data_IF_244079696733
#
_entry.id   IF_244079696733
#
_cell.length_a   1.000
_cell.length_b   1.000
_cell.length_c   1.000
_cell.angle_alpha   90.00
_cell.angle_beta   90.00
_cell.angle_gamma   90.00
#
_symmetry.space_group_name_H-M   'P 1'
#
loop_
_entity.id
_entity.type
_entity.pdbx_description
1 polymer ?
#
# COMPACT_ATOMS: atom_id res chain seq x y z
N UNK A 1 9.16 19.71 8.56
CA UNK A 1 8.30 18.56 7.66
C UNK A 1 8.81 17.19 8.69
N UNK A 2 9.06 17.08 9.77
CA UNK A 2 9.60 15.66 10.95
C UNK A 2 8.89 15.08 11.72
N UNK A 3 7.31 15.34 11.50
CA UNK A 3 6.29 14.30 12.54
C UNK A 3 5.98 13.34 12.23
N UNK A 4 5.87 12.76 11.13
CA UNK A 4 4.73 11.79 10.87
C UNK A 4 5.57 11.14 10.08
N UNK A 5 7.09 10.92 9.72
CA UNK A 5 8.00 9.89 9.31
C UNK A 5 8.59 9.15 10.12
N UNK A 6 8.38 9.93 11.56
CA UNK A 6 8.89 8.95 12.34
C UNK A 6 8.17 8.48 13.41
N UNK A 7 6.85 8.48 13.40
CA UNK A 7 5.95 8.08 14.79
C UNK A 7 5.70 6.42 14.44
N UNK A 8 6.47 5.31 15.11
CA UNK A 8 6.47 3.97 14.73
C UNK A 8 5.20 3.34 14.24
N UNK A 9 3.79 4.55 15.41
CA UNK A 9 2.33 3.80 15.26
C UNK A 9 1.95 4.11 13.38
N UNK A 10 2.51 4.93 12.96
CA UNK A 10 2.26 5.81 11.61
C UNK A 10 3.01 4.58 10.30
N UNK A 11 2.51 3.88 9.31
CA UNK A 11 2.87 3.10 8.35
C UNK A 11 2.75 4.27 7.08
N UNK A 12 3.60 4.40 6.17
CA UNK A 12 3.55 5.34 4.99
C UNK A 12 4.14 4.61 4.27
N UNK A 13 3.11 4.75 2.99
CA UNK A 13 3.69 3.96 1.52
C UNK A 13 3.40 5.32 0.56
N UNK A 14 4.45 5.76 -0.32
CA UNK A 14 4.29 7.10 -1.26
C UNK A 14 4.05 5.94 -2.65
N UNK A 15 3.21 6.40 -3.16
CA UNK A 15 2.32 6.42 -4.74
C UNK A 15 3.37 6.82 -5.69
N UNK A 16 4.71 7.56 -5.83
CA UNK A 16 5.30 8.07 -5.95
C UNK A 16 5.52 7.05 -7.33
N UNK A 17 6.15 7.27 -8.47
CA UNK A 17 6.67 6.40 -9.71
C UNK A 17 8.23 6.46 -9.32
N UNK A 18 8.24 5.36 -8.98
CA UNK A 18 9.65 5.31 -8.26
C UNK A 18 10.10 4.20 -9.63
N UNK A 19 11.09 4.81 -10.37
CA UNK A 19 11.24 4.12 -11.36
C UNK A 19 13.15 4.29 -11.13
N UNK A 20 12.75 2.34 -11.73
CA UNK A 20 14.42 2.00 -11.37
C UNK A 20 14.63 0.99 -12.54
N UNK A 21 15.06 2.22 -13.14
CA UNK A 21 14.83 1.47 -15.34
C UNK A 21 16.14 1.08 -15.22
N UNK A 22 16.59 0.56 -14.25
CA UNK A 22 18.40 -0.21 -14.36
C UNK A 22 18.34 -1.68 -13.23
N UNK A 23 16.66 -1.75 -12.98
CA UNK A 23 16.68 -2.87 -12.27
C UNK A 23 15.92 -4.11 -13.55
N UNK A 24 16.63 -4.51 -14.12
CA UNK A 24 16.08 -6.17 -14.63
C UNK A 24 14.48 -6.35 -14.57
N UNK A 25 14.01 -6.13 -15.48
CA UNK A 25 12.47 -6.60 -15.48
C UNK A 25 11.41 -5.12 -14.46
N UNK A 26 11.78 -4.37 -14.05
CA UNK A 26 11.22 -3.83 -12.80
C UNK A 26 10.89 -2.14 -14.05
N UNK A 27 10.16 -3.12 -14.70
CA UNK A 27 9.01 -1.89 -15.03
C UNK A 27 8.56 -0.97 -14.62
N UNK A 28 9.18 0.34 -15.34
CA UNK A 28 8.36 1.79 -14.92
C UNK A 28 6.35 1.65 -14.91
N UNK A 29 6.08 1.62 -14.04
CA UNK A 29 4.33 1.82 -13.80
C UNK A 29 3.54 3.03 -14.33
N UNK A 30 4.11 3.38 -15.53
CA UNK A 30 3.09 3.83 -16.38
C UNK A 30 2.12 3.31 -16.71
N UNK A 31 0.70 3.52 -15.77
CA UNK A 31 -0.58 3.46 -16.39
C UNK A 31 -1.18 4.23 -17.41
N UNK A 32 -1.27 3.46 -18.52
CA UNK A 32 -1.42 4.15 -19.46
C UNK A 32 -3.14 5.02 -19.43
N UNK A 33 -3.53 5.68 -18.48
CA UNK A 33 -4.75 6.36 -17.61
C UNK A 33 -4.37 7.49 -18.24
N UNK A 34 -4.56 7.75 -19.46
CA UNK A 34 -4.03 9.23 -19.77
C UNK A 34 -3.30 9.83 -19.96
N UNK A 35 -3.18 11.11 -20.09
CA UNK A 35 -2.35 12.07 -20.33
C UNK A 35 -2.27 12.90 -19.45
N UNK A 36 -3.24 12.64 -18.11
CA UNK A 36 -3.48 14.10 -17.04
C UNK A 36 -3.36 12.62 -15.53
N UNK A 37 -3.16 11.89 -15.49
CA UNK A 37 -2.98 10.91 -14.45
C UNK A 37 -2.14 9.81 -14.40
N UNK A 38 -1.16 10.64 -13.19
CA UNK A 38 0.44 9.65 -13.17
C UNK A 38 0.22 8.92 -11.68
N UNK A 39 -0.81 8.76 -11.19
CA UNK A 39 -0.63 7.82 -9.85
C UNK A 39 -1.95 7.27 -9.51
N UNK A 40 -2.28 6.31 -8.65
CA UNK A 40 -3.47 5.99 -8.07
C UNK A 40 -4.84 6.73 -7.40
N UNK A 41 -5.66 7.00 -8.08
CA UNK A 41 -6.43 8.27 -8.16
C UNK A 41 -8.05 8.00 -6.93
N UNK A 42 -7.84 6.43 -6.51
CA UNK A 42 -8.49 5.88 -5.11
C UNK A 42 -8.38 6.86 -4.30
N UNK A 43 -9.72 7.30 -3.59
CA UNK A 43 -10.08 7.95 -2.28
C UNK A 43 -10.98 7.26 -1.53
N UNK A 44 -10.00 6.76 -0.33
CA UNK A 44 -10.82 6.29 0.41
C UNK A 44 -10.27 6.50 1.98
N UNK A 45 -11.06 6.47 3.11
CA UNK A 45 -10.70 6.09 4.17
C UNK A 45 -11.32 5.23 5.13
N UNK A 46 -10.47 4.18 5.79
CA UNK A 46 -11.13 3.20 6.84
C UNK A 46 -11.04 3.73 8.75
N UNK A 47 -11.73 3.35 9.47
CA UNK A 47 -11.74 3.67 10.27
C UNK A 47 -12.09 2.23 10.70
N UNK A 48 -11.10 1.73 11.75
CA UNK A 48 -11.40 0.63 12.61
C UNK A 48 -12.22 -0.88 11.65
N UNK A 49 -11.22 -0.97 10.62
CA UNK A 49 -12.29 -1.38 9.70
C UNK A 49 -12.07 -3.09 10.21
N UNK A 50 -11.08 -3.71 11.50
CA UNK A 50 -11.56 -5.00 12.05
C UNK A 50 -12.32 -5.03 13.03
N UNK A 51 -12.54 -3.52 13.87
CA UNK A 51 -13.42 -3.39 14.82
C UNK A 51 -15.09 -3.75 14.05
N UNK A 52 -16.09 -3.88 15.34
CA UNK A 52 -16.87 -4.15 15.51
C UNK A 52 -18.38 -3.45 14.81
N UNK A 53 -17.77 -1.98 15.25
CA UNK A 53 -18.20 -0.39 14.10
C UNK A 53 -17.33 -0.14 13.06
N UNK A 54 -16.99 -0.78 12.18
CA UNK A 54 -16.00 0.27 11.15
C UNK A 54 -16.92 0.77 10.26
N UNK A 55 -16.03 1.97 9.95
CA UNK A 55 -16.50 2.93 8.75
C UNK A 55 -15.88 2.89 7.86
N UNK A 56 -16.53 2.99 6.64
CA UNK A 56 -15.88 3.50 5.20
C UNK A 56 -16.25 4.58 4.73
N UNK A 57 -15.37 5.41 4.06
CA UNK A 57 -15.36 6.84 3.74
C UNK A 57 -14.74 6.39 2.00
N UNK A 58 -15.87 6.52 1.42
CA UNK A 58 -15.06 6.56 -0.23
C UNK A 58 -16.09 8.21 -1.17
N UNK A 59 -15.23 8.33 -2.30
CA UNK A 59 -15.97 8.96 -2.80
C UNK A 59 -14.96 9.66 -4.10
N UNK A 60 -15.42 10.82 -4.80
CA UNK A 60 -14.57 11.53 -5.68
C UNK A 60 -13.55 12.42 -5.03
N UNK A 61 -13.89 12.95 -3.80
CA UNK A 61 -13.52 14.15 -3.16
C UNK A 61 -11.93 13.51 -2.78
N UNK A 62 -11.20 14.69 -3.50
CA UNK A 62 -9.56 14.89 -2.56
C UNK A 62 -9.75 15.17 -1.45
N UNK A 63 -8.95 14.82 -0.20
CA UNK A 63 -8.44 15.52 0.78
C UNK A 63 -8.05 16.68 1.26
N UNK A 64 -9.06 17.56 0.15
CA UNK A 64 -8.25 19.14 0.30
C UNK A 64 -9.34 19.90 0.28
N UNK A 65 -9.15 21.30 0.30
CA UNK A 65 -9.74 22.44 0.65
C UNK A 65 -10.43 22.66 -0.49
N UNK A 66 -10.00 22.28 -1.56
CA UNK A 66 -10.29 23.06 -3.00
C UNK A 66 -11.47 21.71 -3.17
N UNK A 67 -11.59 20.72 -2.91
CA UNK A 67 -12.50 19.57 -3.27
C UNK A 67 -13.73 19.52 -2.20
N UNK A 68 -13.67 20.20 -1.13
CA UNK A 68 -14.44 20.58 -0.15
C UNK A 68 -15.62 21.87 -0.60
N UNK A 69 -14.55 22.75 -0.93
CA UNK A 69 -15.31 24.20 -1.16
C UNK A 69 -15.75 24.25 -2.22
N UNK A 70 -15.06 23.97 -3.52
CA UNK A 70 -15.28 24.61 -4.62
C UNK A 70 -15.29 23.43 -5.61
N UNK A 71 -15.21 22.27 -5.67
CA UNK A 71 -15.51 21.32 -6.56
C UNK A 71 -16.57 20.62 -6.10
N UNK A 72 -18.19 20.17 -7.75
CA UNK A 72 -18.56 19.45 -7.15
C UNK A 72 -18.39 17.78 -7.03
N UNK A 73 -17.99 17.45 -5.87
CA UNK A 73 -17.54 16.07 -5.14
C UNK A 73 -18.70 15.59 -4.75
N UNK A 74 -18.75 13.79 -4.98
CA UNK A 74 -19.51 13.20 -4.15
C UNK A 74 -18.99 12.45 -2.75
N UNK A 75 -19.82 11.92 -1.44
CA UNK A 75 -18.66 11.06 -0.09
C UNK A 75 -19.90 10.19 -0.16
N UNK A 76 -19.65 9.15 -0.15
CA UNK A 76 -20.28 8.11 1.06
C UNK A 76 -19.24 7.86 2.50
N UNK A 77 -20.62 7.60 3.33
CA UNK A 77 -20.35 7.16 4.48
C UNK A 77 -20.73 6.18 4.92
N UNK A 78 -20.37 4.79 4.92
CA UNK A 78 -20.86 3.44 4.90
C UNK A 78 -20.66 3.12 6.72
N UNK A 79 -21.03 3.15 7.41
CA UNK A 79 -20.99 2.55 8.70
C UNK A 79 -21.39 1.47 9.51
N UNK A 80 -20.68 0.40 10.25
CA UNK A 80 -21.03 -0.68 10.72
C UNK A 80 -21.75 -1.89 9.80
N UNK A 81 -20.98 -1.57 8.50
CA UNK A 81 -20.94 -2.57 7.48
C UNK A 81 -19.66 -3.23 7.62
N UNK A 82 -19.32 -4.82 8.13
CA UNK A 82 -18.20 -4.72 8.01
C UNK A 82 -17.88 -5.75 6.79
N UNK A 83 -18.54 -6.29 5.80
CA UNK A 83 -18.21 -7.33 4.79
C UNK A 83 -17.74 -5.74 3.73
N UNK A 84 -18.11 -3.99 3.48
CA UNK A 84 -18.43 -3.38 2.89
C UNK A 84 -16.66 -3.17 3.49
N UNK A 85 -16.68 -2.77 4.94
CA UNK A 85 -15.12 -2.74 5.24
C UNK A 85 -13.82 -3.59 4.93
N UNK A 86 -13.98 -5.39 4.93
CA UNK A 86 -13.18 -6.08 4.76
C UNK A 86 -12.89 -5.55 2.95
N UNK A 87 -13.57 -5.63 1.75
CA UNK A 87 -13.74 -5.33 0.53
C UNK A 87 -12.29 -4.42 0.20
N UNK A 88 -13.00 -2.92 1.05
CA UNK A 88 -12.04 -1.98 0.74
C UNK A 88 -10.85 -2.19 1.90
N UNK A 89 -10.58 -2.93 3.20
CA UNK A 89 -9.06 -3.15 3.54
C UNK A 89 -8.28 -4.40 2.74
N UNK A 90 -9.23 -4.95 1.71
CA UNK A 90 -8.05 -5.59 0.88
C UNK A 90 -7.20 -5.01 0.09
N UNK A 91 -8.23 -4.14 -0.29
CA UNK A 91 -7.81 -3.31 -1.60
C UNK A 91 -6.69 -2.18 -0.86
N UNK A 92 -6.86 -1.70 0.35
CA UNK A 92 -6.01 -0.99 1.01
C UNK A 92 -4.50 -1.59 1.17
N UNK A 93 -4.37 -3.08 1.80
CA UNK A 93 -3.49 -4.03 1.95
C UNK A 93 -2.97 -4.07 0.49
N UNK A 94 -3.54 -4.37 -0.36
CA UNK A 94 -3.21 -4.44 -1.87
C UNK A 94 -1.74 -3.49 -2.32
N UNK A 95 -2.52 -2.68 -2.02
CA UNK A 95 -2.16 -0.64 -3.04
C UNK A 95 -0.90 -0.20 -1.69
N UNK A 96 -1.16 -0.63 -0.67
CA UNK A 96 -0.23 -0.29 0.84
C UNK A 96 0.67 -1.10 0.45
N UNK A 97 1.05 -2.69 0.32
CA UNK A 97 2.36 -3.35 0.44
C UNK A 97 2.62 -3.10 -0.78
N UNK A 98 2.26 -2.56 -1.97
CA UNK A 98 2.82 -2.66 -3.34
C UNK A 98 3.69 -1.74 -3.61
N UNK A 99 3.11 0.09 -2.67
CA UNK A 99 4.37 1.24 -3.13
C UNK A 99 4.88 0.69 -1.94
N UNK A 100 4.88 0.28 -0.56
CA UNK A 100 5.58 0.09 0.53
C UNK A 100 6.85 -0.41 0.41
N UNK A 101 6.51 -1.61 -0.54
CA UNK A 101 7.84 -2.75 -1.30
C UNK A 101 8.92 -1.76 -1.73
N UNK A 102 8.09 -1.32 -3.15
CA UNK A 102 9.06 -0.15 -3.64
C UNK A 102 9.50 0.88 -3.36
N UNK A 103 9.03 1.51 -2.51
CA UNK A 103 9.23 2.69 -1.11
C UNK A 103 10.47 1.84 -0.76
N UNK A 104 10.77 0.89 -0.38
CA UNK A 104 11.87 0.40 0.66
C UNK A 104 12.85 -0.33 -0.11
N UNK A 105 12.87 -0.66 -1.34
CA UNK A 105 13.97 -0.44 -2.30
C UNK A 105 14.17 0.57 -3.58
N UNK A 106 13.46 1.79 -3.34
CA UNK A 106 14.17 3.27 -3.59
C UNK A 106 15.03 3.65 -2.34
N UNK A 107 14.59 3.08 -1.44
CA UNK A 107 15.57 3.64 -0.89
C UNK A 107 16.89 3.46 -0.19
N UNK A 108 16.58 1.53 0.37
CA UNK A 108 17.62 1.20 0.05
C UNK A 108 18.60 1.34 -1.04
N UNK A 109 18.36 1.72 -2.13
CA UNK A 109 19.13 2.42 -3.26
C UNK A 109 19.86 3.62 -3.20
N UNK A 110 19.22 4.39 -2.59
CA UNK A 110 19.83 5.70 -1.93
C UNK A 110 20.59 5.88 -1.41
N UNK A 111 20.69 4.99 -0.79
CA UNK A 111 21.44 4.88 0.78
C UNK A 111 22.84 4.15 0.08
N UNK A 112 22.49 3.27 -0.36
CA UNK A 112 23.64 2.41 -0.74
C UNK A 112 24.11 1.85 -1.94
N UNK A 113 23.39 2.74 -3.17
CA UNK A 113 23.56 2.36 -4.19
C UNK A 113 22.74 1.10 -5.06
N UNK A 114 23.37 1.31 -6.34
CA UNK A 114 22.33 0.03 -7.17
C UNK A 114 23.02 -0.68 -6.96
N UNK A 115 24.55 -1.10 -7.03
CA UNK A 115 25.05 -2.09 -6.32
C UNK A 115 24.83 -3.03 -5.33
N UNK A 116 24.40 -2.35 -4.83
CA UNK A 116 24.02 -2.75 -2.93
C UNK A 116 22.82 -3.72 -3.63
N UNK A 117 22.16 -3.11 -4.22
CA UNK A 117 20.37 -4.06 -4.58
C UNK A 117 20.88 -5.53 -5.05
N UNK A 118 22.25 -5.81 -5.85
CA UNK A 118 22.31 -7.22 -6.45
C UNK A 118 22.61 -8.32 -4.80
N UNK A 119 23.02 -7.69 -4.34
CA UNK A 119 23.65 -8.22 -2.68
C UNK A 119 22.30 -7.98 -1.97
N UNK A 120 21.30 -7.29 -2.20
CA UNK A 120 20.45 -7.08 -1.08
C UNK A 120 19.26 -7.66 -1.85
N UNK A 121 18.48 -8.84 -1.47
CA UNK A 121 17.40 -9.42 -2.42
C UNK A 121 16.44 -8.99 -0.68
N UNK A 122 15.62 -8.20 -1.33
CA UNK A 122 14.20 -7.95 -0.68
C UNK A 122 13.45 -9.91 -0.13
N UNK A 123 13.74 -9.96 1.29
CA UNK A 123 13.27 -11.06 1.79
C UNK A 123 11.40 -11.46 0.88
N UNK A 124 11.11 -10.77 -0.13
CA UNK A 124 9.73 -11.19 -0.87
C UNK A 124 10.43 -11.05 -2.33
N UNK A 125 11.53 -11.04 -2.70
CA UNK A 125 11.92 -11.53 -4.17
C UNK A 125 12.75 -13.03 -4.14
N UNK A 126 12.58 -13.39 -3.01
CA UNK A 126 13.51 -15.32 -3.28
C UNK A 126 12.81 -16.04 -4.21
N UNK A 127 13.60 -16.71 -4.91
CA UNK A 127 13.28 -17.39 -6.12
C UNK A 127 13.06 -18.85 -5.76
N UNK A 128 13.74 -19.30 -4.75
CA UNK A 128 13.39 -20.68 -3.86
C UNK A 128 11.82 -20.62 -3.62
N UNK A 129 11.06 -21.41 -3.48
CA UNK A 129 9.99 -21.26 -2.47
C UNK A 129 10.21 -21.94 -1.07
N UNK A 130 11.12 -22.25 -1.21
CA UNK A 130 12.03 -23.13 0.16
C UNK A 130 12.13 -21.54 1.37
N UNK A 131 12.74 -21.02 0.55
CA UNK A 131 12.95 -19.43 1.32
C UNK A 131 12.09 -18.60 1.98
N UNK A 132 10.90 -18.70 1.11
CA UNK A 132 9.69 -17.70 1.06
C UNK A 132 9.16 -18.06 1.28
N UNK A 133 8.30 -19.22 1.79
CA UNK A 133 7.00 -19.81 1.75
C UNK A 133 7.09 -19.90 3.44
N UNK A 134 8.04 -20.97 3.97
CA UNK A 134 7.66 -20.97 5.54
C UNK A 134 7.65 -19.88 6.04
N UNK A 135 8.10 -18.60 5.96
CA UNK A 135 7.90 -17.07 6.95
C UNK A 135 6.50 -16.93 6.60
N UNK A 136 5.24 -17.03 5.56
CA UNK A 136 3.94 -16.95 5.61
C UNK A 136 3.29 -17.68 6.36
N UNK A 137 3.71 -19.32 6.66
CA UNK A 137 2.86 -19.89 7.42
C UNK A 137 3.68 -20.05 9.61
N UNK A 138 4.56 -18.73 9.44
CA UNK A 138 5.38 -19.29 10.75
C UNK A 138 4.52 -18.59 11.98
N UNK A 139 3.58 -19.32 12.39
CA UNK A 139 2.66 -18.56 13.48
C UNK A 139 2.52 -17.32 13.59
N UNK A 140 1.74 -16.30 14.25
CA UNK A 140 2.11 -15.24 15.06
C UNK A 140 2.96 -14.16 13.84
N UNK A 141 3.68 -14.32 12.74
CA UNK A 141 4.06 -13.47 11.99
C UNK A 141 3.26 -12.88 11.14
N UNK A 142 3.85 -11.35 11.06
CA UNK A 142 3.05 -10.74 10.23
C UNK A 142 2.02 -11.31 8.83
N UNK A 143 2.96 -12.23 8.35
CA UNK A 143 2.51 -12.87 7.15
C UNK A 143 1.72 -13.72 7.11
N UNK A 144 1.47 -14.58 8.11
CA UNK A 144 0.74 -15.61 8.96
C UNK A 144 -0.51 -15.15 9.47
N UNK A 145 -0.64 -13.72 9.95
CA UNK A 145 -2.01 -13.13 10.74
C UNK A 145 -2.35 -12.53 9.24
N UNK A 146 -1.82 -11.71 8.18
CA UNK A 146 -1.91 -11.35 7.15
C UNK A 146 -3.49 -12.44 6.15
N UNK A 147 -2.64 -13.81 6.33
CA UNK A 147 -3.03 -14.80 5.54
C UNK A 147 -4.35 -15.63 6.23
N UNK A 148 -3.87 -15.43 7.51
CA UNK A 148 -5.24 -15.81 7.87
C UNK A 148 -6.27 -15.45 7.85
N UNK A 149 -6.30 -13.71 8.35
CA UNK A 149 -7.37 -13.17 7.89
C UNK A 149 -8.25 -12.71 6.72
N UNK A 150 -7.47 -12.99 5.53
CA UNK A 150 -7.83 -13.07 4.04
C UNK A 150 -8.30 -14.17 3.63
N UNK A 151 -8.37 -15.79 4.66
CA UNK A 151 -8.49 -16.82 4.35
C UNK A 151 -9.80 -17.23 5.18
N UNK A 152 -9.87 -16.20 5.97
CA UNK A 152 -11.72 -16.53 6.86
C UNK A 152 -11.07 -17.36 8.23
N UNK A 153 -9.79 -17.73 8.50
CA UNK A 153 -9.57 -18.78 10.02
C UNK A 153 -9.27 -18.22 10.81
#
# INVERSE_FOLDING_TARGET
MGGLFGDPNIGMALGNNICADWIDGWHRESEPIGVNVNWVHTKFMLIDPLGSHPVTLTGSANWSLASVDTNDENMLVIRGDGRVADIYFGEFMRVFAHHRFRESVARHIEQFGSAAFNTWKPQDLFEDSRNWVPMHFRPGSEHDIKRRYFAAE
#
